data_IF_096052780420
#
_entry.id   IF_096052780420
#
_cell.length_a   1.000
_cell.length_b   1.000
_cell.length_c   1.000
_cell.angle_alpha   90.00
_cell.angle_beta   90.00
_cell.angle_gamma   90.00
#
_symmetry.space_group_name_H-M   'P 1'
#
loop_
_entity.id
_entity.type
_entity.pdbx_description
1 polymer ?
#
# COMPACT_ATOMS: atom_id res chain seq x y z
N UNK A 1 10.60 4.22 21.82
CA UNK A 1 9.58 3.10 20.92
C UNK A 1 9.87 2.32 19.98
N UNK A 2 9.72 0.77 19.90
CA UNK A 2 10.16 0.47 18.99
C UNK A 2 9.92 0.02 17.35
N UNK A 3 10.41 0.38 16.45
CA UNK A 3 9.95 0.27 15.10
C UNK A 3 9.15 -1.03 14.75
N UNK A 4 7.65 -0.40 13.78
CA UNK A 4 7.11 -2.10 13.24
C UNK A 4 7.29 -2.69 12.33
N UNK A 5 8.09 -1.75 11.08
CA UNK A 5 8.85 -2.10 10.11
C UNK A 5 9.87 -1.24 10.17
N UNK A 6 11.00 -2.07 9.61
CA UNK A 6 12.40 -1.40 9.40
C UNK A 6 12.93 -1.92 7.52
N UNK A 7 13.01 -0.82 6.95
CA UNK A 7 13.98 -1.17 5.50
C UNK A 7 15.06 -0.68 5.54
N UNK A 8 16.19 -1.55 5.49
CA UNK A 8 17.10 -1.07 5.33
C UNK A 8 17.88 -1.18 3.90
N UNK A 9 18.21 -0.58 3.39
CA UNK A 9 19.42 -0.53 1.82
C UNK A 9 18.52 -1.21 0.41
N UNK A 10 17.16 -0.98 0.91
CA UNK A 10 16.26 -1.87 -0.26
C UNK A 10 16.45 -1.27 -1.50
N UNK A 11 17.17 -2.24 -2.25
CA UNK A 11 16.90 -2.34 -4.18
C UNK A 11 16.08 -3.12 -4.62
N UNK A 12 15.77 -2.64 -5.83
CA UNK A 12 14.95 -3.28 -6.67
C UNK A 12 15.09 -2.80 -8.11
N UNK A 13 15.47 -4.24 -8.69
CA UNK A 13 16.14 -3.91 -10.00
C UNK A 13 14.86 -4.87 -10.64
N UNK A 14 14.54 -4.74 -12.30
CA UNK A 14 14.33 -5.82 -12.93
C UNK A 14 15.43 -6.05 -14.64
N UNK A 15 15.60 -7.29 -14.48
CA UNK A 15 16.15 -7.88 -15.69
C UNK A 15 15.82 -7.32 -16.66
N UNK A 16 15.93 -6.74 -17.53
CA UNK A 16 15.21 -6.88 -19.27
C UNK A 16 16.19 -7.32 -19.98
N UNK A 17 16.06 -7.24 -21.36
CA UNK A 17 17.24 -8.54 -22.11
C UNK A 17 18.06 -7.02 -22.62
N UNK A 18 17.94 -6.14 -23.01
CA UNK A 18 18.51 -5.21 -22.81
C UNK A 18 19.10 -4.23 -22.00
N UNK A 19 17.90 -4.34 -20.96
CA UNK A 19 18.49 -3.20 -19.99
C UNK A 19 18.45 -3.67 -18.51
N UNK A 20 18.19 -2.95 -17.73
CA UNK A 20 18.04 -3.20 -15.94
C UNK A 20 17.78 -1.99 -15.22
N UNK A 21 16.32 -2.05 -15.34
CA UNK A 21 15.38 -1.24 -14.66
C UNK A 21 16.10 -1.29 -13.30
N UNK A 22 16.23 0.06 -12.91
CA UNK A 22 16.36 0.21 -10.99
C UNK A 22 14.63 0.85 -10.65
N UNK A 23 14.22 -0.12 -10.42
CA UNK A 23 12.79 0.59 -9.71
C UNK A 23 13.23 1.30 -8.22
N UNK A 24 13.79 0.39 -7.26
CA UNK A 24 14.08 1.23 -5.75
C UNK A 24 15.90 1.01 -6.13
N UNK A 25 15.82 2.03 -5.31
CA UNK A 25 17.51 2.29 -5.07
C UNK A 25 17.52 2.45 -4.11
N UNK A 26 18.02 1.61 -2.77
CA UNK A 26 19.11 1.95 -1.60
C UNK A 26 17.91 2.98 -0.48
N UNK A 27 17.01 2.50 -0.23
CA UNK A 27 15.62 3.27 0.22
C UNK A 27 15.64 2.89 1.32
N UNK A 28 15.61 3.68 2.47
CA UNK A 28 16.16 3.29 4.15
C UNK A 28 14.22 3.83 4.38
N UNK A 29 13.28 2.83 4.86
CA UNK A 29 12.31 3.66 5.74
C UNK A 29 12.14 2.57 7.19
N UNK A 30 11.06 3.46 7.88
CA UNK A 30 11.00 2.88 9.72
C UNK A 30 9.19 3.07 9.65
N UNK A 31 8.58 2.97 9.83
CA UNK A 31 7.20 2.82 10.20
C UNK A 31 6.92 2.68 11.51
N UNK A 32 6.26 3.23 12.50
CA UNK A 32 6.07 2.90 14.03
C UNK A 32 4.57 2.52 14.18
N UNK A 33 4.80 1.61 14.90
CA UNK A 33 2.94 1.30 15.24
C UNK A 33 2.48 2.39 15.56
N UNK A 34 0.95 2.63 15.12
CA UNK A 34 0.20 3.83 15.58
C UNK A 34 1.16 5.25 14.61
N UNK A 35 1.45 4.64 13.70
CA UNK A 35 2.37 6.37 12.58
C UNK A 35 1.21 5.67 11.26
N UNK A 36 1.20 7.02 10.48
CA UNK A 36 0.42 6.59 8.97
C UNK A 36 1.66 7.24 8.15
N UNK A 37 2.64 6.40 7.55
CA UNK A 37 3.47 7.23 6.77
C UNK A 37 3.00 7.05 4.99
N UNK A 38 3.12 8.43 4.54
CA UNK A 38 3.01 8.27 3.19
C UNK A 38 3.80 8.37 2.43
N UNK A 39 3.70 7.88 1.20
CA UNK A 39 5.21 7.61 0.30
C UNK A 39 4.33 8.29 -1.15
N UNK A 40 5.00 9.67 -1.46
CA UNK A 40 4.22 10.28 -2.53
C UNK A 40 5.37 10.36 -3.54
N UNK A 41 5.26 10.79 -5.06
CA UNK A 41 5.71 11.05 -6.14
C UNK A 41 4.91 10.75 -7.26
N UNK A 42 5.59 11.23 -8.42
CA UNK A 42 5.45 10.95 -9.21
C UNK A 42 4.83 9.60 -10.04
N UNK A 43 4.08 9.51 -11.00
CA UNK A 43 4.14 8.16 -11.49
C UNK A 43 5.24 7.79 -11.63
N UNK A 44 5.48 6.05 -12.02
CA UNK A 44 6.41 5.53 -12.13
C UNK A 44 7.91 5.90 -11.36
N UNK A 45 7.55 6.15 -10.24
CA UNK A 45 8.61 6.82 -9.35
C UNK A 45 9.67 5.52 -8.41
N UNK A 46 8.46 4.39 -8.76
CA UNK A 46 8.80 2.94 -7.94
C UNK A 46 7.97 3.11 -6.56
N UNK A 47 6.96 3.53 -6.37
CA UNK A 47 6.56 3.68 -5.44
C UNK A 47 5.88 2.07 -4.92
N UNK A 48 4.77 1.84 -5.79
CA UNK A 48 4.22 0.36 -5.90
C UNK A 48 5.29 -0.61 -5.92
N UNK A 49 6.46 -0.31 -6.33
CA UNK A 49 7.58 -1.68 -6.34
C UNK A 49 7.83 -1.84 -4.87
N UNK A 50 7.81 -1.22 -4.25
CA UNK A 50 8.09 -0.80 -2.97
C UNK A 50 6.93 -2.02 -2.00
N UNK A 51 6.09 -1.24 -1.86
CA UNK A 51 5.18 -2.75 -1.39
C UNK A 51 4.70 -3.93 -2.20
N UNK A 52 5.25 -4.05 -3.72
CA UNK A 52 5.28 -5.45 -3.94
C UNK A 52 6.67 -6.19 -3.58
N UNK A 53 7.73 -5.76 -3.18
CA UNK A 53 8.82 -6.21 -2.67
C UNK A 53 8.62 -6.50 -0.87
N UNK A 54 7.60 -5.86 -0.18
CA UNK A 54 7.53 -6.22 0.57
C UNK A 54 6.98 -7.32 1.45
N UNK A 55 5.56 -7.36 0.24
CA UNK A 55 4.73 -8.75 -0.09
C UNK A 55 5.49 -9.88 -0.40
N UNK A 56 6.10 -9.67 -0.99
CA UNK A 56 6.99 -11.04 -1.95
C UNK A 56 6.31 -11.27 -3.32
N UNK A 57 5.77 -10.13 -3.68
CA UNK A 57 4.87 -10.35 -4.99
C UNK A 57 5.32 -9.42 -6.39
N UNK A 58 6.52 -9.34 -6.37
CA UNK A 58 7.53 -8.85 -7.67
C UNK A 58 7.50 -9.92 -8.67
N UNK A 59 7.83 -9.92 -9.73
CA UNK A 59 7.63 -10.65 -10.86
C UNK A 59 9.02 -11.44 -10.91
N UNK A 60 9.22 -12.46 -11.17
CA UNK A 60 10.35 -13.30 -11.33
C UNK A 60 11.34 -13.28 -11.90
N UNK A 61 11.66 -11.62 -12.79
CA UNK A 61 12.75 -11.44 -13.08
C UNK A 61 13.59 -9.82 -12.27
N UNK A 62 12.72 -9.50 -11.40
CA UNK A 62 13.20 -8.80 -10.07
C UNK A 62 14.18 -9.42 -9.44
N UNK A 63 15.63 -8.53 -9.04
CA UNK A 63 16.26 -8.54 -8.07
C UNK A 63 15.79 -7.75 -7.02
N UNK A 64 15.88 -8.48 -5.71
CA UNK A 64 15.72 -7.42 -4.40
C UNK A 64 17.03 -7.77 -3.49
N UNK A 65 17.22 -6.94 -3.05
CA UNK A 65 19.09 -6.44 -2.55
C UNK A 65 17.79 -5.56 -0.65
N UNK A 66 19.21 -5.78 0.49
CA UNK A 66 18.80 -5.11 1.72
C UNK A 66 17.80 -5.90 2.50
N UNK A 67 17.56 -5.27 3.52
CA UNK A 67 16.68 -5.61 4.33
C UNK A 67 15.27 -5.00 5.00
N UNK A 68 14.26 -6.19 4.99
CA UNK A 68 13.33 -5.53 5.72
C UNK A 68 12.58 -6.02 7.04
N UNK A 69 12.59 -5.96 8.33
CA UNK A 69 11.89 -6.64 9.33
C UNK A 69 11.27 -6.22 9.77
N UNK A 70 10.20 -7.06 9.65
CA UNK A 70 8.78 -6.76 10.61
C UNK A 70 8.70 -7.26 11.78
N UNK A 71 8.37 -6.44 13.07
CA UNK A 71 8.26 -6.67 14.03
C UNK A 71 7.55 -7.26 14.61
N UNK A 72 7.05 -7.85 16.00
CA UNK A 72 6.06 -8.43 16.14
C UNK A 72 5.48 -7.19 16.75
N UNK A 73 4.21 -6.92 16.59
CA UNK A 73 3.27 -5.48 16.96
C UNK A 73 2.54 -6.26 18.33
N UNK A 74 3.03 -5.26 19.63
CA UNK A 74 2.48 -5.14 20.53
C UNK A 74 1.28 -5.12 20.11
N UNK A 75 0.09 -6.10 21.57
CA UNK A 75 -1.48 -5.36 21.54
C UNK A 75 -1.66 -4.05 21.78
N UNK A 76 -2.17 -3.17 21.05
CA UNK A 76 -2.65 -2.16 21.15
C UNK A 76 -2.78 -1.72 22.85
N UNK A 77 -2.16 -0.98 23.71
CA UNK A 77 -3.14 -0.66 25.39
C UNK A 77 -4.23 0.05 24.59
N UNK A 78 -5.21 0.15 25.65
CA UNK A 78 -6.17 0.45 25.33
C UNK A 78 -5.78 1.85 25.11
N UNK A 79 -6.18 2.82 24.28
CA UNK A 79 -5.81 4.54 24.74
C UNK A 79 -6.69 4.90 24.92
N UNK A 80 -6.32 6.17 26.31
CA UNK A 80 -7.18 7.14 26.36
C UNK A 80 -8.61 7.51 25.62
N UNK A 81 -9.88 7.06 26.01
CA UNK A 81 -10.59 6.54 25.22
C UNK A 81 -11.08 8.43 24.42
N UNK A 82 -10.54 8.95 23.44
CA UNK A 82 -10.97 9.95 22.75
C UNK A 82 -12.51 9.41 22.40
N UNK A 83 -13.42 10.76 23.16
CA UNK A 83 -14.56 11.40 23.16
C UNK A 83 -15.20 10.98 21.44
N UNK A 84 -16.07 9.78 21.67
CA UNK A 84 -16.73 9.19 20.82
C UNK A 84 -17.41 10.79 20.43
N UNK A 85 -17.07 11.32 19.06
CA UNK A 85 -17.36 11.67 18.22
C UNK A 85 -18.75 11.26 17.63
N UNK A 86 -20.01 11.60 18.31
CA UNK A 86 -20.70 10.86 17.66
C UNK A 86 -20.96 11.46 16.46
N UNK A 87 -21.25 10.17 15.43
CA UNK A 87 -21.38 10.75 14.22
C UNK A 87 -22.85 10.59 13.72
N UNK A 88 -23.42 11.44 13.00
CA UNK A 88 -24.61 11.28 12.39
C UNK A 88 -24.79 9.65 12.16
N UNK A 89 -25.83 9.35 12.33
CA UNK A 89 -26.43 7.83 11.90
C UNK A 89 -26.46 8.31 9.97
N UNK A 90 -25.74 7.41 9.53
CA UNK A 90 -25.54 7.22 8.01
C UNK A 90 -26.85 6.51 7.15
N UNK A 91 -28.02 6.12 8.47
CA UNK A 91 -29.09 5.67 7.66
C UNK A 91 -29.85 6.43 6.84
N UNK A 92 -29.73 7.86 6.71
CA UNK A 92 -30.34 8.61 6.00
C UNK A 92 -30.09 9.25 4.72
N UNK A 93 -28.66 8.22 4.15
CA UNK A 93 -28.34 9.10 2.91
C UNK A 93 -28.45 7.93 1.43
N UNK A 94 -29.10 6.91 2.04
CA UNK A 94 -29.50 6.13 1.13
C UNK A 94 -30.75 6.28 0.10
N UNK A 95 -31.07 6.58 -0.85
CA UNK A 95 -32.47 6.35 -1.43
C UNK A 95 -33.15 5.01 -1.23
N UNK A 96 -34.40 5.26 -0.87
CA UNK A 96 -34.90 3.60 -0.53
C UNK A 96 -35.30 3.24 -1.67
N UNK A 97 -35.12 2.33 -1.92
CA UNK A 97 -35.76 1.16 -3.15
C UNK A 97 -37.28 1.74 -3.33
N UNK A 98 -38.24 2.02 -4.18
CA UNK A 98 -39.43 1.83 -5.00
C UNK A 98 -39.89 0.59 -4.68
N UNK A 99 -41.44 0.16 -3.92
CA UNK A 99 -41.75 -0.71 -3.17
C UNK A 99 -41.91 -1.69 -4.38
N UNK A 100 -42.24 -3.41 -3.98
CA UNK A 100 -42.44 -4.51 -4.58
C UNK A 100 -43.21 -4.31 -5.75
N UNK A 101 -42.77 -5.18 -6.66
CA UNK A 101 -44.14 -6.08 -7.56
C UNK A 101 -43.81 -7.12 -7.58
N UNK A 102 -43.73 -8.34 -6.60
CA UNK A 102 -43.96 -9.47 -6.75
C UNK A 102 -44.25 -10.42 -8.00
N UNK A 103 -43.70 -11.00 -8.57
CA UNK A 103 -44.11 -12.26 -9.62
C UNK A 103 -43.41 -13.42 -9.41
N UNK A 104 -44.50 -14.39 -8.82
CA UNK A 104 -44.01 -15.81 -8.26
C UNK A 104 -43.20 -16.45 -9.70
N UNK A 105 -42.20 -17.64 -9.87
CA UNK A 105 -42.17 -18.40 -10.53
C UNK A 105 -41.70 -19.53 -9.52
N UNK A 106 -41.83 -20.49 -9.23
CA UNK A 106 -41.99 -21.96 -9.16
C UNK A 106 -40.82 -22.56 -9.99
N UNK A 107 -40.32 -23.92 -9.25
CA UNK A 107 -40.23 -24.78 -9.82
C UNK A 107 -38.86 -25.98 -10.24
N UNK A 108 -38.68 -27.00 -10.07
CA UNK A 108 -37.72 -27.96 -10.53
C UNK A 108 -36.27 -27.62 -9.83
N UNK A 109 -35.79 -27.86 -9.03
CA UNK A 109 -35.26 -29.75 -9.17
C UNK A 109 -34.66 -29.68 -9.85
N UNK A 110 -33.28 -30.75 -9.28
CA UNK A 110 -32.19 -31.64 -9.90
C UNK A 110 -31.44 -31.10 -10.47
N UNK A 111 -30.00 -31.30 -9.69
CA UNK A 111 -29.16 -32.51 -10.35
C UNK A 111 -28.30 -32.41 -9.46
N UNK A 112 -27.51 -33.78 -9.01
CA UNK A 112 -26.91 -34.79 -7.84
C UNK A 112 -25.50 -34.28 -9.15
N UNK A 113 -24.33 -34.61 -8.16
CA UNK A 113 -23.39 -35.42 -7.79
C UNK A 113 -22.24 -35.41 -8.66
N UNK A 114 -20.83 -35.64 -8.53
CA UNK A 114 -19.86 -36.46 -9.12
C UNK A 114 -19.25 -35.32 -10.36
N UNK A 115 -17.93 -34.94 -10.15
CA UNK A 115 -16.39 -34.94 -10.27
C UNK A 115 -15.58 -35.16 -9.29
N UNK A 116 -14.80 -35.42 -8.58
CA UNK A 116 -13.67 -35.62 -8.16
C UNK A 116 -12.61 -35.64 -8.70
N UNK A 117 -11.39 -35.31 -8.53
CA UNK A 117 -9.94 -35.62 -8.52
C UNK A 117 -9.29 -35.86 -10.19
N UNK A 118 -7.67 -35.48 -9.79
CA UNK A 118 -7.05 -35.28 -11.09
C UNK A 118 -7.07 -33.98 -11.82
N UNK A 119 -6.30 -33.16 -10.77
CA UNK A 119 -4.32 -32.99 -11.68
C UNK A 119 -3.61 -33.20 -10.33
N UNK A 120 -2.86 -33.92 -10.20
CA UNK A 120 -1.48 -33.87 -9.49
C UNK A 120 -0.84 -34.50 -10.11
N UNK A 121 0.70 -33.73 -10.17
CA UNK A 121 1.89 -34.23 -11.37
C UNK A 121 2.19 -33.52 -12.71
N UNK A 122 2.68 -32.37 -12.97
CA UNK A 122 3.78 -32.61 -13.77
C UNK A 122 4.90 -31.58 -13.08
N UNK A 123 6.09 -32.15 -12.99
CA UNK A 123 7.28 -31.76 -12.91
C UNK A 123 7.56 -30.27 -12.77
N UNK A 124 8.26 -29.49 -11.89
CA UNK A 124 9.76 -30.17 -11.05
C UNK A 124 10.91 -29.57 -12.18
N UNK A 125 11.40 -28.11 -12.23
CA UNK A 125 12.30 -27.76 -12.64
C UNK A 125 13.55 -27.02 -11.72
N UNK A 126 14.07 -27.43 -11.04
CA UNK A 126 14.93 -26.75 -10.43
C UNK A 126 16.20 -26.12 -11.04
N UNK A 127 16.98 -24.91 -10.65
CA UNK A 127 18.06 -25.09 -11.05
C UNK A 127 18.50 -24.95 -9.56
N UNK A 128 20.10 -25.79 -9.39
CA UNK A 128 20.94 -26.24 -8.45
C UNK A 128 21.77 -24.60 -8.37
N UNK A 129 21.88 -24.35 -6.82
CA UNK A 129 22.98 -23.55 -6.72
C UNK A 129 23.31 -22.30 -6.10
N UNK A 130 22.28 -21.79 -5.12
CA UNK A 130 23.15 -21.01 -3.90
C UNK A 130 22.52 -20.79 -2.54
N UNK A 131 23.61 -21.40 -1.82
CA UNK A 131 23.49 -21.35 -0.18
C UNK A 131 22.14 -21.44 0.13
N UNK A 132 21.68 -22.29 1.30
CA UNK A 132 20.73 -22.40 2.22
C UNK A 132 21.34 -22.27 3.29
N UNK A 133 20.83 -20.94 3.35
CA UNK A 133 20.52 -19.66 4.36
C UNK A 133 19.28 -20.10 4.97
N UNK A 134 18.73 -21.23 5.99
CA UNK A 134 17.98 -21.46 6.82
C UNK A 134 17.00 -19.94 7.21
N UNK A 135 15.75 -19.43 6.62
CA UNK A 135 15.18 -17.87 7.11
C UNK A 135 14.77 -18.07 8.36
N UNK A 136 16.15 -18.06 9.77
CA UNK A 136 16.14 -17.79 10.98
C UNK A 136 14.72 -16.46 11.04
N UNK A 137 13.96 -17.26 11.92
CA UNK A 137 13.28 -15.83 12.97
C UNK A 137 14.16 -15.41 13.30
N UNK A 138 14.83 -14.13 13.33
CA UNK A 138 15.57 -13.43 13.99
C UNK A 138 15.58 -13.38 15.45
N UNK A 139 16.81 -12.91 16.56
CA UNK A 139 16.74 -13.35 17.66
C UNK A 139 15.95 -12.48 18.52
N UNK A 140 14.88 -11.58 17.96
CA UNK A 140 13.67 -10.87 18.51
C UNK A 140 12.18 -11.14 18.03
N UNK A 141 11.78 -12.19 17.56
CA UNK A 141 10.65 -12.65 16.89
C UNK A 141 10.32 -11.80 15.69
N UNK A 142 11.61 -10.76 15.05
CA UNK A 142 11.16 -10.06 13.71
C UNK A 142 11.36 -11.23 12.72
N UNK A 143 10.70 -11.23 11.38
CA UNK A 143 10.52 -11.33 10.47
C UNK A 143 11.26 -10.50 8.98
N UNK A 144 12.62 -11.27 8.68
CA UNK A 144 12.71 -10.62 7.30
C UNK A 144 11.80 -11.01 6.28
N UNK A 145 11.09 -9.76 5.31
CA UNK A 145 10.11 -10.20 4.43
C UNK A 145 10.92 -10.41 3.19
N UNK A 146 11.79 -9.53 3.09
CA UNK A 146 12.56 -10.20 1.61
C UNK A 146 13.32 -11.73 1.87
N UNK A 147 13.52 -12.34 2.80
CA UNK A 147 14.54 -13.25 3.03
C UNK A 147 13.32 -14.75 3.85
N UNK A 148 12.33 -13.97 4.10
CA UNK A 148 11.73 -15.45 4.79
C UNK A 148 11.38 -16.47 3.43
N UNK A 149 10.98 -15.90 2.49
CA UNK A 149 10.19 -16.96 1.08
C UNK A 149 9.00 -17.34 1.65
N UNK A 150 8.40 -17.56 0.42
CA UNK A 150 6.65 -17.90 0.51
C UNK A 150 6.23 -18.37 1.09
N UNK A 151 6.38 -19.67 1.94
CA UNK A 151 5.74 -20.18 2.73
C UNK A 151 5.74 -19.33 4.16
N UNK A 152 6.19 -18.75 4.44
CA UNK A 152 6.42 -17.74 5.98
C UNK A 152 5.07 -16.13 5.53
N UNK A 153 5.74 -16.11 3.82
CA UNK A 153 4.68 -14.53 3.94
C UNK A 153 2.96 -15.00 3.47
N UNK A 154 3.19 -16.54 3.07
CA UNK A 154 1.63 -16.80 2.89
C UNK A 154 0.63 -17.33 3.83
N UNK A 155 1.34 -18.25 5.05
CA UNK A 155 0.97 -18.01 6.72
C UNK A 155 0.99 -17.18 7.35
N UNK A 156 1.92 -16.69 7.26
CA UNK A 156 2.52 -15.79 8.81
C UNK A 156 2.06 -14.51 8.43
N UNK A 157 1.97 -14.00 7.52
CA UNK A 157 2.24 -12.54 6.50
C UNK A 157 1.73 -11.72 6.48
N UNK A 158 1.24 -12.05 5.00
CA UNK A 158 -0.15 -11.88 4.25
C UNK A 158 -1.54 -11.82 5.28
N UNK A 159 -1.98 -10.86 5.14
CA UNK A 159 -3.79 -11.04 5.86
C UNK A 159 -3.34 -10.94 7.09
N UNK A 160 -2.57 -11.50 7.74
CA UNK A 160 -2.29 -11.43 9.29
C UNK A 160 -1.55 -10.58 10.04
N UNK A 161 -0.64 -10.26 9.74
CA UNK A 161 0.29 -9.33 9.96
C UNK A 161 0.53 -8.08 8.81
N UNK A 162 0.13 -8.00 7.69
CA UNK A 162 -0.06 -7.11 6.59
C UNK A 162 -1.19 -7.17 5.80
N UNK A 163 -2.01 -6.58 5.82
CA UNK A 163 -3.04 -6.36 5.23
C UNK A 163 -3.26 -4.96 3.53
N UNK A 164 -3.26 -5.97 2.58
CA UNK A 164 -3.14 -4.68 1.30
C UNK A 164 -4.23 -4.54 1.01
N UNK A 165 -4.01 -2.83 0.67
CA UNK A 165 -5.27 -2.49 -0.10
C UNK A 165 -4.16 -1.74 -1.60
N UNK A 166 -4.75 -2.80 -2.21
CA UNK A 166 -4.18 -2.78 -3.71
C UNK A 166 -4.44 -1.41 -5.22
N UNK A 167 -3.51 -1.21 -5.45
CA UNK A 167 -3.84 0.21 -6.71
C UNK A 167 -4.90 -0.40 -7.39
N UNK A 168 -5.10 -1.57 -8.32
CA UNK A 168 -5.88 -2.14 -9.16
C UNK A 168 -6.82 -3.36 -8.41
N UNK A 169 -7.78 -3.45 -7.88
CA UNK A 169 -8.87 -4.23 -7.84
C UNK A 169 -8.96 -5.62 -8.45
N UNK A 170 -9.19 -4.95 -10.06
CA UNK A 170 -9.21 -5.93 -11.14
C UNK A 170 -8.31 -7.16 -11.43
N UNK A 171 -6.75 -6.76 -10.57
CA UNK A 171 -5.96 -7.55 -10.64
C UNK A 171 -6.04 -8.48 -9.52
N UNK A 172 -6.75 -8.10 -7.92
CA UNK A 172 -6.24 -8.53 -6.77
C UNK A 172 -7.48 -9.99 -6.34
N UNK A 173 -8.69 -9.65 -7.33
CA UNK A 173 -9.96 -9.73 -6.81
C UNK A 173 -10.53 -11.10 -7.49
N UNK A 174 -10.68 -12.59 -6.59
CA UNK A 174 -10.78 -13.72 -7.59
C UNK A 174 -12.69 -13.14 -8.21
N UNK A 175 -12.21 -13.26 -9.35
CA UNK A 175 -13.80 -12.92 -10.58
C UNK A 175 -14.64 -14.15 -10.37
N UNK A 176 -14.31 -15.31 -9.43
CA UNK A 176 -14.88 -17.10 -9.45
C UNK A 176 -15.78 -17.11 -8.15
N UNK A 177 -15.96 -15.71 -7.44
CA UNK A 177 -16.60 -15.86 -6.25
C UNK A 177 -17.24 -14.60 -6.05
N UNK A 178 -18.41 -14.60 -5.75
CA UNK A 178 -19.17 -13.36 -4.92
C UNK A 178 -18.54 -12.32 -4.06
N UNK A 179 -18.26 -11.08 -4.16
CA UNK A 179 -17.83 -10.60 -2.60
C UNK A 179 -18.27 -11.20 -1.04
N UNK A 180 -19.33 -11.55 -0.81
CA UNK A 180 -19.64 -12.02 0.01
C UNK A 180 -18.92 -13.17 0.45
N UNK A 181 -18.76 -14.39 -0.59
CA UNK A 181 -17.73 -15.69 -0.11
C UNK A 181 -16.39 -15.24 -0.11
N UNK A 182 -15.57 -14.43 -0.89
CA UNK A 182 -14.48 -13.69 -0.97
C UNK A 182 -14.50 -13.07 0.57
N UNK A 183 -15.23 -12.51 1.36
CA UNK A 183 -14.75 -11.64 2.43
C UNK A 183 -15.23 -12.81 3.59
N UNK A 184 -15.90 -13.99 3.71
CA UNK A 184 -16.65 -15.16 4.85
C UNK A 184 -14.80 -15.74 4.23
N UNK A 185 -15.08 -16.43 3.29
CA UNK A 185 -13.58 -17.22 3.37
C UNK A 185 -12.23 -16.27 3.83
N UNK A 186 -12.19 -15.29 3.49
CA UNK A 186 -11.15 -14.66 4.41
C UNK A 186 -11.32 -14.22 5.69
N UNK A 187 -12.61 -14.22 5.99
CA UNK A 187 -12.74 -14.04 8.05
C UNK A 187 -12.21 -15.45 8.13
N UNK A 188 -13.00 -16.64 7.70
CA UNK A 188 -12.66 -17.90 8.47
C UNK A 188 -11.35 -18.62 8.57
N UNK A 189 -10.71 -17.78 7.12
CA UNK A 189 -9.19 -18.39 6.89
C UNK A 189 -8.23 -18.14 8.10
N UNK A 190 -8.63 -16.53 8.56
CA UNK A 190 -7.77 -15.86 9.61
C UNK A 190 -8.93 -15.89 10.83
N UNK A 191 -9.20 -17.19 11.20
CA UNK A 191 -10.57 -17.29 12.85
C UNK A 191 -11.02 -15.83 12.87
N UNK A 192 -12.11 -15.56 12.26
CA UNK A 192 -12.62 -14.80 12.20
C UNK A 192 -14.31 -15.02 12.21
N UNK A 193 -15.25 -14.82 12.78
CA UNK A 193 -16.60 -14.86 11.94
C UNK A 193 -16.70 -14.08 10.69
N UNK A 194 -17.11 -15.09 9.84
CA UNK A 194 -17.65 -14.87 8.58
C UNK A 194 -19.14 -14.15 8.89
N UNK A 195 -19.62 -13.88 10.20
CA UNK A 195 -21.08 -13.37 9.61
C UNK A 195 -20.52 -11.57 10.18
N UNK A 196 -19.35 -11.27 10.48
CA UNK A 196 -18.53 -10.07 10.03
C UNK A 196 -18.58 -9.59 8.98
N UNK A 197 -19.00 -9.75 7.74
CA UNK A 197 -18.67 -10.00 6.02
C UNK A 197 -19.37 -8.27 5.90
N UNK A 198 -20.86 -8.12 6.08
CA UNK A 198 -21.89 -7.08 5.98
C UNK A 198 -21.16 -5.71 6.41
N UNK A 199 -20.83 -5.76 7.93
CA UNK A 199 -20.03 -4.81 8.72
C UNK A 199 -18.91 -4.72 8.12
N UNK A 200 -17.73 -5.56 7.70
CA UNK A 200 -16.67 -5.06 6.98
C UNK A 200 -17.02 -4.34 5.59
N UNK A 201 -17.77 -4.60 4.80
CA UNK A 201 -17.98 -4.04 3.93
C UNK A 201 -18.82 -2.86 4.34
N UNK A 202 -20.10 -2.49 5.12
CA UNK A 202 -20.21 -1.38 5.54
C UNK A 202 -18.88 -0.30 5.94
N UNK A 203 -17.87 -0.76 6.56
CA UNK A 203 -16.86 0.25 7.09
C UNK A 203 -15.99 0.95 5.85
N UNK A 204 -16.06 -0.12 5.29
CA UNK A 204 -15.29 0.33 3.87
C UNK A 204 -16.56 0.88 2.71
N UNK A 205 -17.26 1.09 3.17
CA UNK A 205 -18.26 2.13 2.36
C UNK A 205 -18.78 1.38 1.06
N UNK A 206 -18.88 0.18 1.04
CA UNK A 206 -19.73 -0.91 0.04
C UNK A 206 -21.04 -1.33 0.46
N UNK A 207 -22.32 -1.09 -0.15
CA UNK A 207 -23.40 -1.34 0.10
C UNK A 207 -23.34 -3.14 0.71
N UNK A 208 -23.35 -3.56 1.39
CA UNK A 208 -23.85 -4.94 1.92
C UNK A 208 -24.69 -6.03 1.01
N UNK A 209 -25.54 -5.44 0.48
CA UNK A 209 -26.20 -5.91 -0.86
C UNK A 209 -25.69 -5.79 -2.21
N UNK A 210 -24.49 -5.45 -2.57
CA UNK A 210 -23.55 -5.63 -3.31
C UNK A 210 -22.20 -6.62 -3.29
N UNK A 211 -22.32 -7.61 -1.75
CA UNK A 211 -21.51 -8.08 -1.66
C UNK A 211 -21.88 -9.57 -2.73
N UNK A 212 -23.37 -9.78 -2.89
CA UNK A 212 -23.84 -10.97 -3.59
C UNK A 212 -23.51 -10.94 -5.18
N UNK A 213 -22.66 -9.38 -5.85
CA UNK A 213 -22.42 -9.63 -6.81
C UNK A 213 -20.92 -10.36 -7.10
N UNK A 214 -20.49 -10.51 -8.62
CA UNK A 214 -19.27 -11.17 -8.64
C UNK A 214 -18.28 -9.70 -8.50
N UNK A 215 -17.15 -9.82 -8.90
CA UNK A 215 -16.26 -8.66 -8.89
C UNK A 215 -16.23 -8.02 -9.97
N UNK A 216 -16.79 -8.62 -11.18
CA UNK A 216 -17.11 -8.16 -12.75
C UNK A 216 -17.92 -7.60 -12.83
N UNK A 217 -19.10 -7.54 -12.11
CA UNK A 217 -20.22 -7.02 -11.75
C UNK A 217 -20.12 -5.39 -11.08
N UNK A 218 -19.38 -5.75 -10.30
CA UNK A 218 -18.80 -3.91 -9.68
C UNK A 218 -18.42 -2.98 -10.50
N UNK A 219 -18.74 -1.80 -10.36
CA UNK A 219 -18.05 -0.75 -10.62
C UNK A 219 -16.35 -0.68 -10.00
N UNK A 220 -15.51 0.26 -10.64
CA UNK A 220 -14.42 0.26 -9.92
C UNK A 220 -13.99 0.56 -8.90
N UNK A 221 -14.70 1.64 -8.55
CA UNK A 221 -14.76 2.33 -7.09
C UNK A 221 -15.68 1.36 -5.94
N UNK A 222 -16.97 0.28 -6.52
CA UNK A 222 -17.23 -0.67 -5.66
C UNK A 222 -16.28 -1.91 -5.65
N UNK A 223 -15.29 -1.69 -6.76
CA UNK A 223 -13.91 -2.86 -6.51
C UNK A 223 -13.60 -2.67 -5.58
N UNK A 224 -12.72 -1.54 -5.38
CA UNK A 224 -12.06 -0.75 -4.56
C UNK A 224 -12.42 -0.99 -3.34
N UNK A 225 -13.69 -0.72 -2.73
CA UNK A 225 -14.52 -1.03 -1.48
C UNK A 225 -14.21 -2.31 -0.84
N UNK A 226 -14.49 -3.17 -1.55
CA UNK A 226 -14.66 -4.68 -1.57
C UNK A 226 -12.68 -5.25 -1.94
N UNK A 227 -12.12 -4.44 -2.06
CA UNK A 227 -10.68 -4.67 -1.88
C UNK A 227 -10.05 -3.91 -0.53
N UNK A 228 -10.31 -3.06 -0.15
CA UNK A 228 -10.13 -2.43 0.98
C UNK A 228 -11.20 -2.90 2.12
N UNK A 229 -11.96 -3.76 2.02
CA UNK A 229 -13.04 -4.28 2.94
C UNK A 229 -11.88 -5.96 3.63
N UNK A 230 -11.45 -6.51 2.48
CA UNK A 230 -11.04 -7.43 2.59
C UNK A 230 -9.21 -7.32 3.23
N UNK A 231 -8.47 -6.05 3.01
CA UNK A 231 -7.71 -5.98 3.46
C UNK A 231 -7.68 -5.97 5.17
N UNK A 232 -9.42 -5.22 5.45
CA UNK A 232 -9.73 -4.95 6.68
C UNK A 232 -10.23 -5.97 7.74
N UNK A 233 -10.35 -7.04 6.95
CA UNK A 233 -11.32 -8.28 7.63
C UNK A 233 -10.50 -9.07 8.36
N UNK A 234 -9.11 -8.58 8.64
CA UNK A 234 -8.63 -9.41 9.43
C UNK A 234 -7.79 -8.55 10.49
N UNK A 235 -7.96 -6.97 10.42
CA UNK A 235 -7.64 -6.30 11.38
C UNK A 235 -6.10 -6.53 11.48
N UNK A 236 -5.28 -6.19 10.50
CA UNK A 236 -3.83 -6.31 10.42
C UNK A 236 -3.03 -5.01 11.37
N UNK A 237 -1.99 -5.54 11.90
CA UNK A 237 -1.40 -4.23 12.57
C UNK A 237 -0.19 -3.27 12.02
N UNK A 238 -0.28 -3.69 10.13
CA UNK A 238 0.20 -2.88 9.44
C UNK A 238 -0.73 -3.23 8.10
N UNK A 239 -0.97 -1.89 8.00
CA UNK A 239 -1.89 -2.29 6.23
C UNK A 239 -0.82 -1.24 5.31
N UNK A 240 -1.00 -1.53 4.17
CA UNK A 240 0.05 -0.96 3.11
C UNK A 240 -1.42 -0.59 2.25
N UNK A 241 -1.29 0.51 2.07
CA UNK A 241 -2.29 0.67 0.87
C UNK A 241 -1.47 1.55 -0.30
N UNK A 242 -1.45 0.87 -1.50
CA UNK A 242 -1.35 1.14 -2.77
C UNK A 242 -2.13 2.24 -3.62
N UNK A 243 -2.15 3.34 -3.91
CA UNK A 243 -3.37 4.20 -4.27
C UNK A 243 -4.74 3.75 -4.00
N UNK A 244 -5.11 3.91 -2.51
CA UNK A 244 -6.29 3.46 -2.43
C UNK A 244 -7.39 3.99 -2.93
N UNK A 245 -7.78 5.09 -3.33
CA UNK A 245 -8.31 6.04 -3.85
C UNK A 245 -8.71 6.26 -4.92
N UNK A 246 -7.70 5.58 -6.10
CA UNK A 246 -7.80 5.44 -7.10
C UNK A 246 -9.11 5.34 -7.96
N UNK A 247 -10.13 6.40 -8.69
CA UNK A 247 -10.98 5.48 -9.20
C UNK A 247 -12.35 6.24 -8.63
N UNK A 248 -11.95 6.43 -7.28
CA UNK A 248 -13.17 6.86 -6.17
C UNK A 248 -13.79 8.52 -6.78
N UNK A 249 -14.98 8.97 -5.98
CA UNK A 249 -15.19 9.92 -5.86
C UNK A 249 -14.90 10.39 -4.82
N UNK A 250 -14.60 12.09 -4.75
CA UNK A 250 -14.26 12.80 -3.35
C UNK A 250 -15.14 12.07 -2.30
N UNK A 251 -15.99 12.12 -2.09
CA UNK A 251 -16.86 11.88 -0.65
C UNK A 251 -16.17 10.11 -0.24
N UNK A 252 -16.40 9.48 -1.15
CA UNK A 252 -15.52 8.15 -0.87
C UNK A 252 -13.88 8.32 -0.67
N UNK A 253 -12.99 9.08 -1.38
CA UNK A 253 -11.65 9.55 -1.19
C UNK A 253 -11.30 10.13 0.32
N UNK A 254 -12.43 10.98 0.78
CA UNK A 254 -12.46 11.26 1.80
C UNK A 254 -12.32 10.59 2.84
N UNK A 255 -13.69 9.35 2.87
CA UNK A 255 -13.69 8.17 3.60
C UNK A 255 -13.39 7.14 4.00
N UNK A 256 -11.80 6.91 2.42
CA UNK A 256 -11.09 6.10 2.87
C UNK A 256 -10.06 6.45 3.62
N UNK A 257 -9.83 8.13 3.10
CA UNK A 257 -8.53 8.25 3.76
C UNK A 257 -8.67 8.55 5.37
N UNK A 258 -9.98 8.94 5.82
CA UNK A 258 -10.30 8.85 7.25
C UNK A 258 -10.42 7.41 7.92
N UNK A 259 -11.09 6.81 7.04
CA UNK A 259 -10.75 5.16 7.34
C UNK A 259 -9.46 4.63 7.84
N UNK A 260 -8.16 4.98 7.12
CA UNK A 260 -7.07 4.50 7.28
C UNK A 260 -6.63 5.60 8.75
N UNK A 261 -7.04 6.62 8.72
CA UNK A 261 -6.16 7.25 10.24
C UNK A 261 -7.27 6.95 10.98
N UNK A 262 -8.14 6.17 11.22
CA UNK A 262 -8.55 5.64 12.30
C UNK A 262 -8.67 4.41 12.41
N UNK A 263 -7.98 3.92 11.23
CA UNK A 263 -7.15 2.40 11.93
C UNK A 263 -5.62 2.25 12.58
N UNK A 264 -5.35 3.64 11.85
CA UNK A 264 -4.12 3.92 12.27
C UNK A 264 -4.15 4.66 14.05
N UNK A 265 -5.12 5.25 14.51
CA UNK A 265 -5.44 5.91 15.61
C UNK A 265 -5.81 4.88 16.47
N UNK A 266 -5.77 3.88 16.02
CA UNK A 266 -6.75 2.48 16.66
C UNK A 266 -5.29 1.91 17.20
N UNK A 267 -3.96 2.14 16.47
CA UNK A 267 -2.57 1.58 16.75
C UNK A 267 -2.03 0.93 15.48
N UNK A 268 -2.61 0.68 14.75
CA UNK A 268 -2.11 0.16 13.24
C UNK A 268 -1.21 1.28 12.48
N UNK A 269 0.06 0.48 12.19
CA UNK A 269 0.20 1.85 11.33
C UNK A 269 -0.02 1.63 9.91
N UNK A 270 0.14 2.35 9.37
CA UNK A 270 -0.32 2.66 7.70
C UNK A 270 1.02 3.04 7.21
N UNK A 271 1.12 2.10 5.66
CA UNK A 271 2.02 2.97 4.72
C UNK A 271 0.80 2.97 4.02
N UNK A 272 0.86 4.42 3.15
CA UNK A 272 0.31 5.44 2.31
C UNK A 272 1.20 5.33 0.97
N UNK A 273 0.64 4.78 0.04
CA UNK A 273 1.39 5.07 -1.14
C UNK A 273 0.45 5.34 -1.90
N UNK A 274 0.87 6.78 -2.42
CA UNK A 274 -0.08 7.51 -3.31
C UNK A 274 0.21 9.26 -3.85
N UNK A 275 0.16 9.14 -4.69
CA UNK A 275 0.56 10.09 -5.80
C UNK A 275 -0.25 11.76 -5.56
N UNK A 276 -1.39 11.46 -5.08
CA UNK A 276 -2.04 12.81 -4.35
C UNK A 276 -2.04 13.44 -3.30
N UNK A 277 -1.12 14.50 -3.13
CA UNK A 277 -0.31 15.33 -2.39
C UNK A 277 -1.15 16.02 -0.90
N UNK A 278 -2.58 15.96 -1.45
CA UNK A 278 -3.49 16.49 -0.23
C UNK A 278 -3.92 15.66 0.06
N UNK A 279 -4.57 14.44 -0.23
CA UNK A 279 -4.39 13.18 0.90
C UNK A 279 -3.55 12.94 1.67
N UNK A 280 -2.36 12.90 1.35
CA UNK A 280 -1.19 12.47 2.13
C UNK A 280 -0.80 14.30 3.27
N UNK A 281 -1.15 15.07 2.77
CA UNK A 281 -1.11 16.06 4.21
C UNK A 281 -2.42 16.27 4.30
N UNK A 282 -3.54 15.55 4.29
CA UNK A 282 -4.43 15.29 5.30
C UNK A 282 -3.82 14.24 5.97
N UNK A 283 -3.75 12.85 6.18
CA UNK A 283 -3.74 11.53 7.09
C UNK A 283 -2.40 11.72 7.49
N UNK A 284 -1.42 11.77 6.77
CA UNK A 284 0.19 11.59 7.11
C UNK A 284 0.30 12.21 8.23
N UNK A 285 1.24 11.66 9.56
CA UNK A 285 2.50 11.76 10.25
C UNK A 285 3.34 12.36 9.65
N UNK A 286 3.69 11.40 8.70
CA UNK A 286 5.54 11.46 7.97
C UNK A 286 5.30 11.53 6.87
N UNK A 287 6.09 12.41 6.35
CA UNK A 287 5.61 12.07 4.29
C UNK A 287 6.92 11.87 3.88
N UNK A 288 7.32 10.39 3.00
CA UNK A 288 8.57 10.32 2.38
C UNK A 288 8.31 10.66 0.69
N UNK A 289 8.98 11.17 0.15
CA UNK A 289 9.03 11.66 -1.08
C UNK A 289 10.05 11.40 -1.94
N UNK A 290 9.58 10.27 -2.93
CA UNK A 290 10.47 9.29 -3.60
C UNK A 290 10.17 9.75 -5.31
N UNK A 291 11.22 10.30 -5.64
CA UNK A 291 11.63 10.65 -7.37
C UNK A 291 12.84 9.69 -7.69
N UNK A 292 12.54 9.57 -9.15
CA UNK A 292 13.41 8.19 -9.57
C UNK A 292 13.83 7.12 -8.75
N UNK A 293 13.45 5.92 -8.28
CA UNK A 293 14.11 5.62 -7.88
C UNK A 293 14.40 5.39 -6.12
N UNK A 294 14.26 6.83 -6.11
CA UNK A 294 15.03 6.72 -4.45
C UNK A 294 14.29 7.77 -3.88
N UNK A 295 14.38 7.68 -2.03
CA UNK A 295 13.63 8.77 -1.34
C UNK A 295 14.43 9.93 -1.49
N UNK A 296 14.06 11.07 -1.83
CA UNK A 296 14.63 12.64 -1.59
C UNK A 296 14.10 13.67 -0.59
N UNK A 297 13.40 13.45 -0.07
CA UNK A 297 12.88 14.13 1.06
C UNK A 297 11.74 13.38 2.45
N UNK A 298 12.56 12.88 3.18
CA UNK A 298 11.94 12.20 4.47
C UNK A 298 11.42 13.43 5.74
N UNK A 299 10.03 13.55 6.21
CA UNK A 299 9.85 14.36 7.26
C UNK A 299 8.42 14.01 7.57
N UNK A 300 8.12 15.24 9.22
CA UNK A 300 6.93 15.27 9.67
C UNK A 300 5.99 15.83 8.45
N UNK A 301 5.27 15.61 7.97
CA UNK A 301 4.12 16.01 7.28
C UNK A 301 3.84 17.63 7.24
N UNK A 302 3.49 18.08 8.45
CA UNK A 302 3.50 19.49 8.88
C UNK A 302 4.68 20.49 8.13
N UNK A 303 5.85 19.94 8.77
CA UNK A 303 7.23 20.83 8.24
C UNK A 303 7.10 20.32 6.33
N UNK A 304 6.87 19.32 6.35
CA UNK A 304 7.65 19.24 4.67
C UNK A 304 6.33 19.88 3.98
N UNK A 305 5.14 19.91 3.74
CA UNK A 305 4.10 20.87 3.57
C UNK A 305 4.17 22.12 3.40
N UNK A 306 4.52 22.27 4.60
CA UNK A 306 4.78 24.08 4.91
C UNK A 306 5.88 24.58 4.92
N UNK A 307 7.26 23.49 4.49
CA UNK A 307 8.52 24.42 4.33
C UNK A 307 8.88 23.15 3.88
N UNK A 308 9.22 22.80 2.57
CA UNK A 308 9.83 21.59 1.62
C UNK A 308 11.07 22.01 1.64
N UNK A 309 12.38 20.90 1.81
CA UNK A 309 13.49 21.20 2.17
C UNK A 309 14.46 21.03 0.86
N UNK A 310 13.45 19.93 -0.17
CA UNK A 310 14.17 19.10 -1.43
C UNK A 310 13.62 19.84 -2.31
N UNK A 311 14.46 21.15 -3.41
CA UNK A 311 14.04 21.76 -4.89
C UNK A 311 12.70 20.71 -5.45
N UNK A 312 13.46 19.50 -5.73
CA UNK A 312 12.06 18.57 -6.29
C UNK A 312 10.38 18.98 -5.31
N UNK A 313 10.69 18.60 -4.17
CA UNK A 313 9.41 18.58 -3.02
C UNK A 313 8.32 19.85 -3.51
N UNK A 314 9.41 20.87 -3.58
CA UNK A 314 8.93 22.17 -3.54
C UNK A 314 8.51 22.66 -5.02
N UNK A 315 9.18 21.71 -5.90
CA UNK A 315 8.72 22.14 -7.42
C UNK A 315 7.12 21.28 -7.54
N UNK A 316 6.99 20.06 -7.06
CA UNK A 316 6.01 19.05 -6.89
C UNK A 316 4.57 20.02 -6.26
N UNK A 317 4.70 20.35 -5.27
CA UNK A 317 3.57 21.02 -4.69
C UNK A 317 3.76 22.22 -5.42
N UNK A 318 4.20 23.31 -5.63
CA UNK A 318 4.22 24.35 -6.58
C UNK A 318 3.33 23.67 -7.65
N UNK A 319 3.30 22.80 -8.21
CA UNK A 319 2.01 22.26 -9.82
C UNK A 319 1.06 22.08 -8.92
N UNK A 320 0.71 22.22 -7.99
CA UNK A 320 -0.73 21.55 -7.34
C UNK A 320 -1.42 23.07 -7.79
N UNK A 321 -2.81 23.00 -8.22
CA UNK A 321 -3.74 23.44 -8.65
C UNK A 321 -4.00 24.99 -7.30
N UNK A 322 -4.15 24.35 -6.27
CA UNK A 322 -3.88 25.06 -5.11
C UNK A 322 -2.77 25.94 -4.72
N UNK A 323 -2.04 25.65 -5.43
CA UNK A 323 -0.24 26.67 -5.18
C UNK A 323 -0.06 27.72 -6.39
N UNK A 324 1.12 27.35 -6.81
CA UNK A 324 1.98 28.38 -7.91
C UNK A 324 0.87 28.16 -9.13
N UNK A 325 0.52 26.74 -9.41
CA UNK A 325 0.46 26.08 -10.55
C UNK A 325 1.52 25.79 -11.29
N UNK A 326 2.64 25.71 -10.95
CA UNK A 326 3.68 25.66 -11.98
C UNK A 326 4.39 24.43 -12.62
N UNK A 327 4.40 24.83 -14.36
CA UNK A 327 4.58 23.32 -14.42
C UNK A 327 6.09 23.13 -14.24
N UNK A 328 6.46 21.60 -13.01
CA UNK A 328 8.00 21.53 -13.33
C UNK A 328 8.51 20.59 -14.67
N UNK A 329 9.85 21.24 -15.34
CA UNK A 329 9.94 21.52 -16.54
C UNK A 329 11.02 20.15 -16.73
N UNK A 330 11.24 19.84 -18.19
CA UNK A 330 11.38 18.48 -18.23
C UNK A 330 10.61 17.03 -17.66
N UNK A 331 11.98 15.84 -18.19
CA UNK A 331 11.37 14.99 -17.77
C UNK A 331 12.17 13.99 -16.74
N UNK A 332 11.57 12.70 -15.64
CA UNK A 332 11.98 11.89 -15.12
C UNK A 332 12.76 11.38 -15.83
N UNK A 333 14.59 10.95 -15.45
CA UNK A 333 15.95 10.21 -15.65
C UNK A 333 14.79 8.89 -15.89
N UNK A 334 15.58 7.98 -16.98
CA UNK A 334 14.71 6.65 -17.42
C UNK A 334 15.32 6.14 -16.32
N UNK A 335 14.90 5.01 -15.52
CA UNK A 335 14.94 4.36 -14.27
C UNK A 335 16.57 2.95 -15.27
N UNK A 336 16.70 3.05 -16.25
CA UNK A 336 17.51 2.52 -16.91
C UNK A 336 19.30 3.06 -17.24
N UNK A 337 18.94 4.37 -17.06
CA UNK A 337 19.96 5.51 -16.75
C UNK A 337 19.93 6.09 -15.52
N UNK A 338 19.66 5.75 -14.56
CA UNK A 338 20.40 7.01 -13.39
C UNK A 338 21.31 7.59 -13.65
N UNK A 339 21.39 8.62 -12.87
CA UNK A 339 22.87 9.02 -12.63
C UNK A 339 23.82 8.87 -11.23
N UNK A 340 25.00 8.93 -11.08
CA UNK A 340 25.71 8.52 -9.86
C UNK A 340 24.93 9.32 -8.63
N UNK A 341 24.72 10.69 -9.05
CA UNK A 341 24.82 11.73 -8.18
C UNK A 341 23.45 11.90 -8.05
N UNK A 342 22.68 12.93 -7.67
CA UNK A 342 21.58 13.36 -7.32
C UNK A 342 21.17 13.07 -8.76
N UNK A 343 19.45 12.42 -8.58
CA UNK A 343 18.76 11.91 -9.40
C UNK A 343 17.94 13.18 -9.90
N UNK A 344 17.69 14.12 -9.54
CA UNK A 344 17.44 15.00 -9.80
C UNK A 344 17.77 16.48 -10.85
N UNK A 345 19.28 16.51 -10.26
CA UNK A 345 20.26 17.05 -10.82
C UNK A 345 19.71 18.04 -12.30
N UNK A 346 19.20 17.42 -13.21
CA UNK A 346 19.22 17.80 -14.66
C UNK A 346 17.72 18.74 -14.48
N UNK A 347 16.86 18.45 -13.69
CA UNK A 347 15.95 19.36 -13.45
C UNK A 347 15.61 20.70 -12.55
N UNK A 348 17.05 20.47 -11.74
CA UNK A 348 17.15 21.43 -10.54
C UNK A 348 17.79 22.82 -10.68
N UNK A 349 17.20 23.48 -10.46
CA UNK A 349 17.45 25.14 -10.27
C UNK A 349 18.79 25.49 -9.34
N UNK A 350 19.02 24.75 -8.58
CA UNK A 350 20.38 24.83 -7.67
C UNK A 350 21.25 23.43 -7.68
N UNK A 351 21.63 23.49 -8.98
CA UNK A 351 22.39 22.20 -9.27
C UNK A 351 24.20 22.64 -9.04
N UNK A 352 24.89 22.17 -8.59
CA UNK A 352 26.46 22.46 -8.86
C UNK A 352 26.98 20.95 -8.89
N UNK A 353 27.85 20.92 -8.94
CA UNK A 353 29.44 20.00 -9.23
C UNK A 353 29.15 19.13 -8.13
N UNK A 354 29.02 19.29 -6.63
CA UNK A 354 28.51 18.84 -5.38
C UNK A 354 27.41 16.94 -5.79
N UNK A 355 26.69 17.87 -6.69
CA UNK A 355 25.37 17.30 -7.39
C UNK A 355 25.49 15.70 -8.11
N UNK A 356 26.96 15.71 -8.84
CA UNK A 356 27.53 14.85 -8.80
C UNK A 356 27.82 13.41 -8.04
N UNK A 357 27.73 13.88 -6.57
CA UNK A 357 28.05 12.73 -5.77
C UNK A 357 26.74 12.46 -5.18
N UNK A 358 26.25 11.31 -4.73
CA UNK A 358 24.88 11.29 -4.06
C UNK A 358 25.12 12.11 -2.69
N UNK A 359 23.65 12.52 -2.53
CA UNK A 359 23.13 12.91 -1.43
C UNK A 359 22.74 12.36 -0.39
N UNK A 360 22.42 12.13 0.87
CA UNK A 360 22.01 11.40 1.78
C UNK A 360 21.37 11.94 2.87
N UNK A 361 20.63 11.47 3.77
CA UNK A 361 20.04 11.83 5.03
C UNK A 361 18.69 11.95 4.72
N UNK A 362 18.08 12.60 5.96
CA UNK A 362 16.12 12.74 5.49
C UNK A 362 16.23 13.46 4.76
N UNK A 363 16.94 14.15 3.93
CA UNK A 363 16.92 15.17 3.39
C UNK A 363 18.16 15.08 2.16
N UNK A 364 17.93 14.27 1.01
CA UNK A 364 18.87 14.08 0.08
C UNK A 364 18.96 14.93 -0.86
N UNK A 365 19.84 16.12 -0.31
CA UNK A 365 19.76 17.63 -1.42
C UNK A 365 21.19 18.07 -0.68
N UNK A 366 22.38 17.76 -1.47
CA UNK A 366 23.28 19.28 -1.09
C UNK A 366 23.10 20.30 -1.02
N UNK A 367 21.96 20.82 -1.46
CA UNK A 367 21.65 22.36 -1.74
C UNK A 367 19.78 22.58 -1.05
N UNK A 368 20.08 21.89 0.31
CA UNK A 368 18.65 22.29 0.75
C UNK A 368 18.04 23.48 0.64
N UNK A 369 16.42 23.74 0.57
CA UNK A 369 16.04 25.17 0.39
C UNK A 369 15.88 25.66 2.09
N UNK A 370 16.08 24.69 2.91
CA UNK A 370 15.83 24.98 4.38
C UNK A 370 16.74 24.36 5.18
N UNK A 371 17.40 24.91 5.89
CA UNK A 371 18.23 24.04 6.81
C UNK A 371 17.14 22.72 7.49
N UNK A 372 17.89 21.69 7.45
CA UNK A 372 17.12 20.67 8.12
C UNK A 372 17.80 19.88 9.89
N UNK A 373 17.98 20.05 10.88
CA UNK A 373 18.46 19.36 11.34
C UNK A 373 18.98 17.70 11.02
N UNK A 374 20.15 17.26 11.51
CA UNK A 374 20.54 16.15 11.13
C UNK A 374 19.81 14.67 11.86
#
# INVERSE_FOLDING_TARGET
MKNLLVIEGLGVRFRLRDATVHAVSDLDLTVRPGELLAVVGESGCGKSVLAHALLGLLPANALVTGRALLHPARPAAPGPSTQRRTLPRWSSVLPRPAGDRAESRRGSSGWSSRLSRRLRDSAEHQPEGTGAGGGGVGSGGAVDLLACGEKVLARSVRGRRIGLIPQSPATALTVVRTGRRLLAETLTAHGRDPGLAAQVAIEAGLDPADLERYPFELSGGMAQRLATALALATDPPLLIADEPTSGLDRPLVDHTLDLLRRRCDAGAAVLLITHDLAAAERVADTVAVMYASRIVEHRPAADLFRSPAHPYTQALLNALPDRDFTPLPGHPPMLTALPPGCAFAARCPRVSETCATRPSGPVACHHPLVEVPA
#
